data_IF_458156746655
#
_entry.id   IF_458156746655
#
_cell.length_a   1.000
_cell.length_b   1.000
_cell.length_c   1.000
_cell.angle_alpha   90.00
_cell.angle_beta   90.00
_cell.angle_gamma   90.00
#
_symmetry.space_group_name_H-M   'P 1'
#
loop_
_entity.id
_entity.type
_entity.pdbx_description
1 polymer ?
#
# COMPACT_ATOMS: atom_id res chain seq x y z
N UNK A 1 5.55 -7.27 21.76
CA UNK A 1 4.10 -6.31 22.80
C UNK A 1 2.99 -5.61 21.57
N UNK A 2 1.63 -5.71 21.82
CA UNK A 2 0.93 -5.21 20.55
C UNK A 2 0.16 -3.75 21.46
N UNK A 3 0.81 -2.97 20.39
CA UNK A 3 0.02 -1.62 20.97
C UNK A 3 -0.84 -1.66 20.10
N UNK A 4 -1.73 -1.11 21.63
CA UNK A 4 -3.20 -1.14 21.61
C UNK A 4 -3.25 0.33 20.19
N UNK A 5 -4.31 -0.16 19.14
CA UNK A 5 -4.73 0.92 18.31
C UNK A 5 -5.52 2.15 19.21
N UNK A 6 -5.10 3.43 18.19
CA UNK A 6 -6.22 5.17 18.95
C UNK A 6 -7.49 4.62 18.88
N UNK A 7 -8.06 3.39 17.85
CA UNK A 7 -9.53 3.18 18.01
C UNK A 7 -9.66 2.24 18.65
N UNK A 8 -9.15 1.47 19.20
CA UNK A 8 -8.78 0.14 20.46
C UNK A 8 -9.17 1.46 21.73
N UNK A 9 -8.31 2.58 22.17
CA UNK A 9 -8.32 3.61 23.04
C UNK A 9 -9.71 4.20 22.97
N UNK A 10 -10.20 4.57 21.81
CA UNK A 10 -11.33 5.25 22.08
C UNK A 10 -13.13 4.36 22.14
N UNK A 11 -12.94 3.18 21.71
CA UNK A 11 -13.67 2.24 21.87
C UNK A 11 -13.72 1.57 23.14
N UNK A 12 -12.54 1.52 23.71
CA UNK A 12 -13.09 1.92 25.59
C UNK A 12 -13.40 2.84 26.23
N UNK A 13 -12.88 4.22 25.64
CA UNK A 13 -13.63 5.42 26.26
C UNK A 13 -15.12 5.06 26.01
N UNK A 14 -15.44 4.85 24.63
CA UNK A 14 -16.94 4.83 24.31
C UNK A 14 -17.84 3.78 25.72
N UNK A 15 -16.93 2.76 25.72
CA UNK A 15 -17.44 1.88 27.28
C UNK A 15 -17.19 2.05 28.44
N UNK A 16 -16.42 2.92 28.53
CA UNK A 16 -16.32 3.52 30.16
C UNK A 16 -17.85 4.74 30.24
N UNK A 17 -18.39 4.31 31.63
CA UNK A 17 -19.56 4.91 31.81
C UNK A 17 -19.00 6.52 32.33
N UNK A 18 -19.17 7.38 31.62
CA UNK A 18 -18.38 8.56 31.56
C UNK A 18 -19.86 9.36 32.82
N UNK A 19 -20.82 8.99 33.13
CA UNK A 19 -21.44 9.55 33.84
C UNK A 19 -21.26 9.12 35.49
N UNK A 20 -21.15 8.20 35.12
CA UNK A 20 -20.29 7.78 36.84
C UNK A 20 -18.72 8.07 37.40
N UNK A 21 -17.93 8.63 36.01
CA UNK A 21 -16.38 9.19 36.12
C UNK A 21 -16.96 10.65 36.21
N UNK A 22 -18.05 11.18 35.87
CA UNK A 22 -18.27 12.93 36.12
C UNK A 22 -18.54 13.00 37.17
N UNK A 23 -19.42 12.21 38.10
CA UNK A 23 -19.81 12.09 39.03
C UNK A 23 -19.22 11.77 40.29
N UNK A 24 -17.62 11.39 40.57
CA UNK A 24 -16.60 11.07 40.77
C UNK A 24 -15.81 12.12 40.95
N UNK A 25 -15.63 12.75 39.75
CA UNK A 25 -14.44 13.98 39.98
C UNK A 25 -14.86 15.13 41.05
N UNK A 26 -13.51 15.54 41.30
CA UNK A 26 -13.63 16.66 42.24
C UNK A 26 -14.21 18.20 41.44
N UNK A 27 -13.55 18.18 40.23
CA UNK A 27 -13.93 18.90 39.54
C UNK A 27 -14.57 18.51 37.99
N UNK A 28 -15.70 18.22 38.08
CA UNK A 28 -16.50 17.72 36.75
C UNK A 28 -16.28 18.32 35.43
N UNK A 29 -16.46 19.99 35.71
CA UNK A 29 -16.27 21.04 34.52
C UNK A 29 -14.62 20.80 33.80
N UNK A 30 -13.46 20.54 34.87
CA UNK A 30 -11.90 20.22 34.27
C UNK A 30 -11.97 18.80 33.40
N UNK A 31 -12.81 18.14 33.94
CA UNK A 31 -12.52 16.69 34.01
C UNK A 31 -13.15 16.87 32.24
N UNK A 32 -14.22 17.51 32.02
CA UNK A 32 -14.90 17.24 31.13
C UNK A 32 -14.21 17.91 29.90
N UNK A 33 -13.18 19.01 30.39
CA UNK A 33 -12.61 20.15 29.19
C UNK A 33 -11.48 19.60 29.61
N UNK A 34 -10.94 18.69 29.68
CA UNK A 34 -9.71 17.32 29.78
C UNK A 34 -10.14 16.48 28.71
N UNK A 35 -11.11 15.56 28.80
CA UNK A 35 -12.18 14.43 27.80
C UNK A 35 -12.14 15.17 26.58
N UNK A 36 -12.47 16.47 26.33
CA UNK A 36 -12.38 17.34 25.27
C UNK A 36 -11.24 17.21 24.65
N UNK A 37 -10.01 17.91 25.21
CA UNK A 37 -9.10 18.21 24.44
C UNK A 37 -8.16 16.79 24.46
N UNK A 38 -8.44 15.41 24.96
CA UNK A 38 -7.79 14.47 24.87
C UNK A 38 -8.10 13.33 23.49
N UNK A 39 -9.99 13.79 23.11
CA UNK A 39 -10.37 13.18 21.98
C UNK A 39 -10.40 14.09 21.00
N UNK A 40 -9.95 15.35 20.85
CA UNK A 40 -9.99 16.06 19.88
C UNK A 40 -8.11 15.80 19.73
N UNK A 41 -7.09 15.42 20.77
CA UNK A 41 -5.79 15.20 20.20
C UNK A 41 -6.39 13.70 19.33
N UNK A 42 -6.46 12.75 20.00
CA UNK A 42 -6.66 11.42 19.48
C UNK A 42 -7.21 11.61 18.16
N UNK A 43 -8.37 12.70 17.88
CA UNK A 43 -9.15 12.61 16.32
C UNK A 43 -7.23 13.22 15.42
N UNK A 44 -7.03 14.18 15.99
CA UNK A 44 -5.46 14.47 15.23
C UNK A 44 -5.00 13.61 14.75
N UNK A 45 -4.13 12.78 15.57
CA UNK A 45 -3.39 11.84 15.25
C UNK A 45 -3.91 10.61 14.97
N UNK A 46 -5.43 10.38 14.73
CA UNK A 46 -6.20 9.49 14.10
C UNK A 46 -6.03 9.51 12.52
N UNK A 47 -5.91 11.34 12.05
CA UNK A 47 -5.95 12.00 10.78
C UNK A 47 -5.01 11.59 10.26
N UNK A 48 -3.31 11.71 11.08
CA UNK A 48 -2.13 11.66 10.48
C UNK A 48 -1.94 10.13 10.45
N UNK A 49 -2.19 9.13 11.04
CA UNK A 49 -2.31 8.07 10.77
C UNK A 49 -3.19 7.41 9.56
N UNK A 50 -4.28 7.85 9.34
CA UNK A 50 -4.57 7.37 8.38
C UNK A 50 -4.16 7.99 6.86
N UNK A 51 -3.25 9.86 7.00
CA UNK A 51 -2.46 10.30 6.24
C UNK A 51 -1.69 9.41 6.02
N UNK A 52 -0.75 8.74 6.98
CA UNK A 52 0.29 8.23 6.18
C UNK A 52 0.21 6.77 5.92
N UNK A 53 -1.25 6.07 6.53
CA UNK A 53 -1.52 4.69 5.79
C UNK A 53 -1.85 5.06 4.14
N UNK A 54 -2.37 6.17 3.85
CA UNK A 54 -2.67 6.16 2.44
C UNK A 54 -1.50 6.41 1.60
N UNK A 55 -0.73 7.46 2.47
CA UNK A 55 0.86 7.33 1.49
C UNK A 55 1.55 5.95 1.26
N UNK A 56 1.09 5.34 2.50
CA UNK A 56 2.21 3.89 2.22
C UNK A 56 1.51 3.64 1.16
N UNK A 57 -0.08 3.56 0.28
CA UNK A 57 -1.00 2.83 -0.49
C UNK A 57 -0.71 3.15 -1.55
N UNK A 58 -0.36 4.55 -1.80
CA UNK A 58 -0.36 4.87 -3.07
C UNK A 58 1.40 4.59 -3.40
N UNK A 59 2.27 4.45 -2.54
CA UNK A 59 3.61 3.99 -2.93
C UNK A 59 3.78 2.43 -3.30
N UNK A 60 2.96 1.39 -2.57
CA UNK A 60 2.86 0.49 -3.17
C UNK A 60 2.09 0.12 -4.71
N UNK A 61 0.94 0.93 -4.72
CA UNK A 61 0.34 1.35 -6.39
C UNK A 61 1.51 1.57 -6.91
N UNK A 62 2.35 2.59 -7.02
CA UNK A 62 3.37 3.45 -7.44
C UNK A 62 4.11 2.23 -8.27
N UNK A 63 4.89 1.14 -7.15
CA UNK A 63 5.89 0.39 -7.44
C UNK A 63 5.02 -0.75 -8.34
N UNK A 64 3.94 -0.92 -8.23
CA UNK A 64 2.91 -2.05 -8.90
C UNK A 64 2.95 -1.68 -10.44
N UNK A 65 2.53 -0.03 -10.46
CA UNK A 65 2.21 0.34 -12.01
C UNK A 65 3.54 0.59 -13.00
N UNK A 66 4.86 1.05 -11.83
CA UNK A 66 6.15 0.77 -12.81
C UNK A 66 6.84 -1.12 -12.79
N UNK A 67 6.21 -1.93 -11.80
CA UNK A 67 6.88 -3.67 -12.18
C UNK A 67 5.52 -3.52 -13.83
N UNK A 68 4.55 -3.15 -13.41
CA UNK A 68 3.61 -3.30 -15.20
C UNK A 68 4.42 -2.68 -16.04
N UNK A 69 4.94 -1.75 -16.25
CA UNK A 69 5.46 -0.98 -17.11
C UNK A 69 6.76 -1.50 -17.77
N UNK A 70 7.56 -2.10 -16.69
CA UNK A 70 8.78 -3.06 -16.77
C UNK A 70 8.55 -3.92 -17.45
N UNK A 71 7.26 -4.69 -17.15
CA UNK A 71 7.12 -5.82 -17.85
C UNK A 71 6.55 -5.79 -19.31
N UNK A 72 6.33 -4.67 -19.78
CA UNK A 72 5.80 -4.45 -20.70
C UNK A 72 6.96 -3.94 -21.75
N UNK A 73 8.02 -2.95 -21.13
CA UNK A 73 9.00 -2.54 -21.99
C UNK A 73 10.00 -3.93 -21.98
N UNK A 74 10.31 -4.65 -21.12
CA UNK A 74 10.89 -6.20 -21.37
C UNK A 74 10.70 -6.97 -22.88
N UNK A 75 9.33 -6.73 -22.37
CA UNK A 75 8.25 -7.97 -23.23
C UNK A 75 8.61 -7.33 -24.53
N UNK A 76 8.95 -6.22 -25.12
CA UNK A 76 8.94 -5.30 -26.26
C UNK A 76 10.77 -5.74 -26.57
N UNK A 77 11.48 -5.64 -25.84
CA UNK A 77 12.73 -5.79 -26.18
C UNK A 77 12.98 -7.15 -26.42
N UNK A 78 11.99 -8.09 -25.82
CA UNK A 78 12.22 -9.46 -26.28
C UNK A 78 12.00 -10.02 -27.63
N UNK A 79 10.74 -9.41 -27.89
CA UNK A 79 10.10 -9.53 -29.06
C UNK A 79 10.89 -8.86 -30.61
N UNK A 80 11.46 -7.61 -29.76
CA UNK A 80 12.42 -7.08 -30.99
C UNK A 80 13.80 -8.14 -31.16
N UNK A 81 14.47 -8.61 -30.03
CA UNK A 81 15.66 -9.21 -29.88
C UNK A 81 15.32 -10.57 -30.73
N UNK A 82 14.13 -11.35 -30.32
CA UNK A 82 13.60 -12.51 -31.11
C UNK A 82 13.44 -12.36 -32.52
N UNK A 83 12.97 -10.75 -33.28
CA UNK A 83 12.45 -10.63 -34.54
C UNK A 83 13.64 -10.44 -35.38
N UNK A 84 15.34 -9.63 -34.62
CA UNK A 84 16.52 -9.70 -35.18
C UNK A 84 17.25 -10.94 -35.09
N UNK A 85 16.77 -12.00 -34.58
CA UNK A 85 17.47 -12.83 -34.49
C UNK A 85 16.80 -14.24 -35.68
N UNK A 86 15.60 -13.87 -36.13
CA UNK A 86 15.25 -14.46 -37.08
C UNK A 86 15.36 -13.76 -38.51
N UNK A 87 15.63 -12.40 -38.71
CA UNK A 87 16.34 -11.52 -39.59
C UNK A 87 17.86 -12.55 -40.23
N UNK A 88 18.33 -12.32 -38.54
CA UNK A 88 19.91 -12.82 -39.43
C UNK A 88 20.02 -14.37 -39.48
N UNK A 89 18.88 -15.17 -38.94
CA UNK A 89 18.91 -16.41 -39.10
C UNK A 89 18.62 -16.82 -41.03
N UNK A 90 17.80 -15.91 -41.21
CA UNK A 90 17.08 -16.00 -42.58
C UNK A 90 18.14 -15.18 -43.29
N UNK A 91 19.29 -14.59 -42.87
CA UNK A 91 20.51 -14.28 -43.61
C UNK A 91 21.65 -14.82 -43.39
N UNK A 92 21.86 -16.18 -43.08
CA UNK A 92 22.34 -17.43 -42.51
C UNK A 92 23.54 -16.73 -42.21
N UNK A 93 23.36 -15.63 -41.16
CA UNK A 93 23.99 -15.35 -39.88
C UNK A 93 23.61 -15.80 -38.62
N UNK A 94 24.40 -17.10 -38.68
CA UNK A 94 24.08 -18.02 -37.43
C UNK A 94 24.61 -17.41 -35.73
N UNK A 95 25.90 -16.84 -35.82
CA UNK A 95 26.40 -16.58 -34.84
C UNK A 95 25.93 -15.26 -34.03
N UNK A 96 25.01 -14.24 -35.09
CA UNK A 96 24.25 -12.72 -34.77
C UNK A 96 22.77 -13.78 -34.24
N UNK A 97 22.43 -14.65 -34.97
CA UNK A 97 20.84 -15.03 -34.54
C UNK A 97 20.95 -15.64 -33.07
N UNK A 98 21.93 -16.55 -32.93
CA UNK A 98 22.34 -17.16 -31.67
C UNK A 98 22.51 -15.65 -30.28
N UNK A 99 23.35 -14.89 -30.36
CA UNK A 99 23.35 -13.65 -29.97
C UNK A 99 22.14 -12.82 -29.44
N UNK A 100 20.99 -12.57 -30.34
CA UNK A 100 20.22 -11.82 -30.41
C UNK A 100 19.13 -13.20 -29.44
N UNK A 101 19.02 -14.11 -30.12
CA UNK A 101 18.51 -15.42 -29.27
C UNK A 101 18.55 -15.31 -27.98
N UNK A 102 19.22 -15.15 -26.88
CA UNK A 102 20.00 -15.12 -25.73
C UNK A 102 19.72 -13.78 -25.08
N UNK A 103 20.26 -12.36 -25.93
CA UNK A 103 19.57 -11.58 -26.00
C UNK A 103 18.12 -11.34 -25.49
N UNK A 104 16.87 -12.19 -26.13
CA UNK A 104 15.73 -12.67 -26.22
C UNK A 104 15.19 -13.26 -24.86
N UNK A 105 15.86 -14.17 -24.32
CA UNK A 105 15.96 -14.87 -23.38
C UNK A 105 16.24 -14.63 -22.23
N UNK A 106 17.24 -13.29 -22.06
CA UNK A 106 17.36 -12.74 -20.75
C UNK A 106 16.50 -11.32 -20.61
N UNK A 107 15.56 -10.63 -22.08
CA UNK A 107 14.93 -9.91 -21.65
C UNK A 107 13.13 -10.67 -21.09
N UNK A 108 13.11 -11.75 -21.50
CA UNK A 108 12.26 -12.48 -21.24
C UNK A 108 12.16 -12.96 -19.57
N UNK A 109 13.17 -13.22 -19.41
CA UNK A 109 13.95 -13.74 -17.77
C UNK A 109 12.91 -12.19 -17.04
N UNK A 110 13.45 -11.14 -17.30
CA UNK A 110 13.56 -9.82 -16.51
C UNK A 110 11.55 -9.21 -16.58
N UNK A 111 11.72 -9.88 -17.43
CA UNK A 111 9.46 -9.76 -17.83
C UNK A 111 8.79 -10.90 -16.89
N UNK A 112 9.04 -11.84 -16.71
CA UNK A 112 8.80 -12.81 -16.27
C UNK A 112 8.98 -12.36 -14.44
N UNK A 113 9.93 -11.84 -13.94
CA UNK A 113 10.12 -11.23 -13.00
C UNK A 113 9.73 -10.23 -12.53
N UNK A 114 9.57 -9.06 -13.43
CA UNK A 114 8.66 -7.98 -13.28
C UNK A 114 7.18 -8.24 -12.66
N UNK A 115 6.75 -9.53 -13.86
CA UNK A 115 5.26 -9.93 -13.73
C UNK A 115 5.03 -10.35 -12.83
N UNK A 116 6.40 -11.52 -11.83
CA UNK A 116 5.72 -12.16 -10.06
C UNK A 116 5.76 -10.72 -9.50
N UNK A 117 6.46 -10.04 -9.68
CA UNK A 117 6.71 -8.72 -8.43
C UNK A 117 5.69 -8.07 -8.48
N UNK A 118 4.90 -7.47 -9.73
CA UNK A 118 3.70 -7.21 -9.61
C UNK A 118 2.32 -7.88 -8.88
N UNK A 119 2.28 -9.05 -9.40
CA UNK A 119 1.41 -10.43 -8.52
C UNK A 119 1.74 -10.46 -7.53
N UNK A 120 2.63 -10.51 -7.27
CA UNK A 120 2.83 -10.52 -5.47
C UNK A 120 2.80 -9.30 -4.70
N UNK A 121 2.62 -8.16 -5.47
CA UNK A 121 1.98 -6.85 -4.93
C UNK A 121 0.56 -6.33 -4.45
N UNK A 122 -0.14 -7.53 -5.96
CA UNK A 122 -1.63 -7.30 -5.63
C UNK A 122 -2.40 -7.65 -4.35
N UNK A 123 -1.84 -8.91 -4.15
CA UNK A 123 -2.81 -8.94 -2.52
C UNK A 123 -2.55 -8.02 -1.20
N UNK A 124 -0.69 -7.52 -1.49
CA UNK A 124 -0.43 -6.34 -0.46
C UNK A 124 -1.47 -5.22 -0.42
N UNK A 125 -1.88 -4.87 -1.65
CA UNK A 125 -2.70 -3.63 -2.59
C UNK A 125 -3.75 -3.77 -1.54
N UNK A 126 -4.65 -4.79 -1.92
CA UNK A 126 -5.96 -5.27 -1.84
C UNK A 126 -5.90 -5.26 -0.03
N UNK A 127 -5.79 -5.87 0.57
CA UNK A 127 -4.98 -5.41 1.98
C UNK A 127 -5.16 -3.99 2.38
N UNK A 128 -3.80 -3.25 1.50
CA UNK A 128 -4.08 -2.03 2.60
C UNK A 128 -5.07 -1.09 2.39
N UNK A 129 -5.91 -1.42 0.71
CA UNK A 129 -7.15 -0.77 0.52
C UNK A 129 -8.12 -0.72 1.43
N UNK A 130 -7.91 -2.22 1.96
CA UNK A 130 -9.30 -2.34 3.02
C UNK A 130 -8.72 -1.75 4.38
N UNK A 131 -7.79 -1.72 4.78
CA UNK A 131 -7.03 -1.16 5.99
C UNK A 131 -7.33 0.54 6.33
N UNK A 132 -7.37 0.80 4.81
CA UNK A 132 -7.59 2.43 4.36
C UNK A 132 -8.80 2.66 4.69
N UNK A 133 -9.97 2.02 4.23
CA UNK A 133 -11.06 1.96 4.02
C UNK A 133 -11.75 2.02 5.77
N UNK A 134 -11.63 1.11 6.01
CA UNK A 134 -11.54 0.29 7.73
C UNK A 134 -11.23 2.04 8.46
N UNK A 135 -10.07 2.53 8.32
CA UNK A 135 -9.38 3.74 9.25
C UNK A 135 -10.10 5.05 8.89
N UNK A 136 -10.57 5.07 7.67
CA UNK A 136 -11.57 6.36 7.22
C UNK A 136 -12.84 6.03 7.93
N UNK A 137 -13.81 5.37 7.68
CA UNK A 137 -14.67 4.67 8.53
C UNK A 137 -14.84 4.68 10.04
N UNK A 138 -13.87 4.51 10.71
CA UNK A 138 -13.46 4.72 12.07
C UNK A 138 -13.39 6.42 12.27
N UNK A 139 -12.47 7.30 11.42
CA UNK A 139 -12.07 8.57 11.60
C UNK A 139 -13.51 9.55 11.44
N UNK A 140 -14.43 9.13 10.19
CA UNK A 140 -15.70 9.70 10.24
C UNK A 140 -16.62 9.43 11.33
N UNK A 141 -16.85 8.04 11.97
CA UNK A 141 -17.28 7.56 13.59
C UNK A 141 -17.11 8.73 14.43
N UNK A 142 -15.28 8.99 14.79
CA UNK A 142 -14.40 9.77 15.08
C UNK A 142 -15.52 11.17 15.53
N UNK A 143 -15.78 11.18 14.31
CA UNK A 143 -16.06 13.25 13.76
C UNK A 143 -17.15 13.52 14.10
N UNK A 144 -18.35 12.18 14.10
CA UNK A 144 -19.61 12.45 14.33
C UNK A 144 -20.14 12.65 15.59
#
# INVERSE_FOLDING_TARGET
MVKQSIFGRIAQLAKANINALIDAAEDPQKMLDQMVRDYTNNIVEAEAAVAQTIGNLRLLEQDHAEDLRDADEWGSKALAASNKADEFRAAGDTANADKFDNLAKIALGKQMQAEREAKAAEPQIASQTQVVEQLKDGLTKMRA
#
